data_IF_167941869143
#
_entry.id   IF_167941869143
#
_cell.length_a   1.000
_cell.length_b   1.000
_cell.length_c   1.000
_cell.angle_alpha   90.00
_cell.angle_beta   90.00
_cell.angle_gamma   90.00
#
_symmetry.space_group_name_H-M   'P 1'
#
loop_
_entity.id
_entity.type
_entity.pdbx_description
1 polymer ?
#
# COMPACT_ATOMS: atom_id res chain seq x y z
N UNK A 1 3.68 23.81 -20.02
CA UNK A 1 4.70 22.51 -19.94
C UNK A 1 3.66 22.21 -18.55
N UNK A 2 2.95 20.90 -18.42
CA UNK A 2 2.19 19.95 -17.22
C UNK A 2 3.57 20.10 -16.04
N UNK A 3 2.81 20.21 -14.86
CA UNK A 3 3.83 19.82 -13.81
C UNK A 3 3.98 18.71 -13.24
N UNK A 4 4.82 17.55 -13.88
CA UNK A 4 4.53 15.86 -13.89
C UNK A 4 4.07 16.05 -11.97
N UNK A 5 5.55 17.19 -11.35
CA UNK A 5 4.88 16.78 -9.67
C UNK A 5 3.49 16.94 -9.50
N UNK A 6 3.10 18.03 -10.15
CA UNK A 6 1.64 18.19 -9.68
C UNK A 6 0.84 16.88 -10.35
N UNK A 7 0.91 16.29 -10.63
CA UNK A 7 0.09 15.18 -11.58
C UNK A 7 0.64 13.91 -10.07
N UNK A 8 1.62 13.72 -9.88
CA UNK A 8 1.66 12.62 -9.13
C UNK A 8 1.29 13.14 -7.89
N UNK A 9 1.02 14.53 -7.02
CA UNK A 9 0.61 14.68 -5.87
C UNK A 9 -1.04 14.34 -6.07
N UNK A 10 -1.54 14.63 -7.19
CA UNK A 10 -3.18 13.70 -7.44
C UNK A 10 -3.56 12.48 -7.18
N UNK A 11 -2.11 11.59 -7.04
CA UNK A 11 -2.53 10.23 -6.32
C UNK A 11 -2.39 10.30 -5.18
N UNK A 12 -1.75 11.43 -4.36
CA UNK A 12 -1.56 10.97 -2.48
C UNK A 12 -2.73 11.84 -2.57
N UNK A 13 -3.75 11.27 -1.44
CA UNK A 13 -5.37 11.75 -1.07
C UNK A 13 -5.33 11.47 0.45
N UNK A 14 -6.28 12.37 0.86
CA UNK A 14 -6.57 12.06 2.35
C UNK A 14 -7.12 11.30 2.27
N UNK A 15 -7.89 10.72 3.72
CA UNK A 15 -8.78 9.15 3.55
C UNK A 15 -10.12 9.77 3.38
N UNK A 16 -10.71 10.66 3.09
CA UNK A 16 -11.77 11.37 2.97
C UNK A 16 -11.94 11.61 1.00
N UNK A 17 -10.67 12.28 0.94
CA UNK A 17 -10.84 12.38 -0.96
C UNK A 17 -10.21 10.83 -1.45
N UNK A 18 -10.25 9.58 -0.74
CA UNK A 18 -10.17 8.43 -1.44
C UNK A 18 -11.21 7.65 -1.25
N UNK A 19 -11.97 8.14 -0.45
CA UNK A 19 -12.98 7.35 0.11
C UNK A 19 -13.97 8.06 -1.34
N UNK A 20 -14.31 9.28 -1.50
CA UNK A 20 -14.77 9.91 -2.53
C UNK A 20 -14.66 9.14 -3.94
N UNK A 21 -12.90 8.92 -4.26
CA UNK A 21 -12.21 8.74 -5.80
C UNK A 21 -12.71 7.41 -5.84
N UNK A 22 -12.95 6.69 -4.44
CA UNK A 22 -12.92 5.21 -4.80
C UNK A 22 -15.03 4.81 -5.00
N UNK A 23 -15.45 5.66 -4.58
CA UNK A 23 -16.90 5.54 -5.09
C UNK A 23 -17.37 6.21 -6.27
N UNK A 24 -16.35 6.41 -6.48
CA UNK A 24 -16.90 7.36 -8.15
C UNK A 24 -15.98 5.89 -9.15
N UNK A 25 -15.17 5.14 -8.76
CA UNK A 25 -14.35 4.31 -9.54
C UNK A 25 -15.36 2.69 -9.27
N UNK A 26 -16.15 2.64 -8.31
CA UNK A 26 -17.18 1.77 -7.76
C UNK A 26 -18.25 1.94 -8.95
N UNK A 27 -18.74 3.10 -8.41
CA UNK A 27 -19.95 3.60 -9.63
C UNK A 27 -19.90 3.07 -11.61
N UNK A 28 -18.69 3.38 -11.87
CA UNK A 28 -17.70 2.50 -12.90
C UNK A 28 -17.38 1.41 -13.14
N UNK A 29 -17.76 0.71 -11.98
CA UNK A 29 -17.39 -1.06 -12.10
C UNK A 29 -16.29 -1.13 -11.96
N UNK A 30 -15.01 -0.23 -11.22
CA UNK A 30 -13.87 -0.80 -11.27
C UNK A 30 -13.51 -1.37 -10.12
N UNK A 31 -12.97 -2.41 -10.33
CA UNK A 31 -12.26 -3.57 -9.27
C UNK A 31 -11.06 -2.42 -8.21
N UNK A 32 -11.66 -2.56 -6.75
CA UNK A 32 -10.78 -1.45 -6.33
C UNK A 32 -9.83 -2.97 -5.53
N UNK A 33 -8.31 -2.45 -5.81
CA UNK A 33 -7.74 -3.17 -4.78
C UNK A 33 -6.80 -2.49 -3.86
N UNK A 34 -6.80 -3.05 -2.68
CA UNK A 34 -6.27 -2.50 -1.47
C UNK A 34 -5.34 -3.17 -1.32
N UNK A 35 -3.85 -2.52 -0.95
CA UNK A 35 -2.89 -3.34 -0.23
C UNK A 35 -2.04 -2.13 0.55
N UNK A 36 -1.36 -2.51 1.73
CA UNK A 36 -0.95 -1.37 2.66
C UNK A 36 0.84 -2.18 2.99
N UNK A 37 1.56 -1.15 3.11
CA UNK A 37 2.49 -0.85 4.16
C UNK A 37 3.89 0.28 4.39
N UNK A 38 4.91 -0.19 4.69
CA UNK A 38 6.12 0.85 5.00
C UNK A 38 6.14 1.75 3.81
N UNK A 39 6.76 0.75 2.61
CA UNK A 39 7.65 1.07 1.20
C UNK A 39 8.92 2.21 1.87
N UNK A 40 9.51 1.93 3.32
CA UNK A 40 10.66 2.50 3.62
C UNK A 40 11.38 2.74 2.58
N UNK A 41 12.48 1.98 1.53
CA UNK A 41 13.24 1.71 0.61
C UNK A 41 12.38 0.67 -0.37
N UNK A 42 12.60 1.36 -1.34
CA UNK A 42 11.56 0.36 -2.52
C UNK A 42 13.15 -0.16 -3.13
N UNK A 43 12.44 -1.45 -3.43
CA UNK A 43 13.44 -1.92 -4.17
C UNK A 43 12.34 -3.08 -5.17
N UNK A 44 13.20 -3.93 -6.00
CA UNK A 44 12.52 -4.75 -6.97
C UNK A 44 11.80 -5.66 -6.68
N UNK A 45 11.84 -6.37 -5.22
CA UNK A 45 10.78 -6.84 -4.30
C UNK A 45 9.41 -6.40 -4.64
N UNK A 46 9.11 -4.69 -3.93
CA UNK A 46 8.37 -4.05 -4.01
C UNK A 46 7.60 -3.74 -5.50
N UNK A 47 8.59 -3.45 -6.22
CA UNK A 47 7.78 -3.09 -7.99
C UNK A 47 7.53 -4.13 -8.33
N UNK A 48 7.64 -5.64 -8.13
CA UNK A 48 7.43 -6.81 -8.40
C UNK A 48 5.81 -7.18 -7.44
N UNK A 49 6.01 -6.99 -6.85
CA UNK A 49 4.70 -6.82 -5.42
C UNK A 49 3.38 -5.85 -6.38
N UNK A 50 3.59 -5.12 -5.94
CA UNK A 50 2.86 -3.45 -6.52
C UNK A 50 2.54 -3.80 -7.92
N UNK A 51 3.03 -4.55 -9.09
CA UNK A 51 2.33 -5.10 -9.97
C UNK A 51 1.93 -6.48 -10.12
N UNK A 52 2.13 -7.10 -9.70
CA UNK A 52 0.72 -8.14 -9.34
C UNK A 52 -0.55 -7.75 -8.59
N UNK A 53 -0.13 -7.27 -7.56
CA UNK A 53 -1.12 -6.65 -6.61
C UNK A 53 -2.44 -6.07 -7.74
N UNK A 54 -1.56 -5.02 -8.32
CA UNK A 54 -2.46 -4.59 -9.66
C UNK A 54 -2.95 -5.17 -11.20
N UNK A 55 -2.76 -6.34 -10.82
CA UNK A 55 -3.41 -7.03 -12.01
C UNK A 55 -4.57 -7.78 -11.59
N UNK A 56 -4.68 -7.67 -10.36
CA UNK A 56 -5.91 -8.23 -9.88
C UNK A 56 -7.37 -7.39 -10.02
N UNK A 57 -7.06 -6.30 -10.42
CA UNK A 57 -7.96 -5.36 -10.71
C UNK A 57 -7.75 -3.93 -11.39
N UNK A 58 -8.48 -3.19 -11.02
CA UNK A 58 -8.52 -1.90 -12.00
C UNK A 58 -8.36 -0.39 -11.37
N UNK A 59 -8.19 -0.55 -10.11
CA UNK A 59 -7.48 0.79 -9.44
C UNK A 59 -6.79 -0.11 -8.35
N UNK A 60 -5.34 0.38 -8.17
CA UNK A 60 -4.19 -0.09 -6.81
C UNK A 60 -4.64 0.73 -6.05
N UNK A 61 -5.06 0.75 -4.78
CA UNK A 61 -4.51 1.75 -3.63
C UNK A 61 -3.86 1.14 -2.67
N UNK A 62 -2.79 2.16 -2.51
CA UNK A 62 -2.25 1.91 -1.29
C UNK A 62 -2.02 2.09 -0.05
N UNK A 63 -2.65 2.00 1.30
CA UNK A 63 -2.43 2.12 2.42
C UNK A 63 -1.01 2.72 2.89
N UNK A 64 -0.06 3.46 2.88
CA UNK A 64 0.68 4.10 3.43
C UNK A 64 1.22 4.23 5.16
N UNK A 65 1.71 3.60 5.61
CA UNK A 65 1.68 3.94 7.33
C UNK A 65 2.63 5.20 7.20
N UNK A 66 2.17 5.77 8.33
CA UNK A 66 3.03 7.40 8.32
C UNK A 66 3.97 6.79 9.07
N UNK A 67 4.85 8.09 9.62
CA UNK A 67 6.29 7.47 10.40
C UNK A 67 5.85 7.19 11.82
N UNK A 68 4.95 7.71 12.17
CA UNK A 68 4.80 7.11 13.64
C UNK A 68 3.84 5.74 13.78
N UNK A 69 3.29 5.72 13.01
CA UNK A 69 2.54 3.85 12.66
C UNK A 69 4.34 3.09 12.50
N UNK A 70 4.85 3.69 11.68
CA UNK A 70 6.16 2.58 11.50
C UNK A 70 6.86 2.58 12.65
N UNK A 71 7.35 3.68 13.05
CA UNK A 71 8.20 3.51 14.22
C UNK A 71 6.85 2.77 15.67
N UNK A 72 5.74 2.60 15.80
CA UNK A 72 5.23 1.43 16.21
C UNK A 72 5.42 -0.19 16.22
N UNK A 73 5.71 -0.06 14.76
CA UNK A 73 6.28 -1.52 14.57
C UNK A 73 7.23 -2.27 14.97
N UNK A 74 8.02 -1.46 15.36
CA UNK A 74 9.28 -1.83 15.73
C UNK A 74 10.23 -2.49 14.96
N UNK A 75 10.49 -1.77 14.12
CA UNK A 75 11.34 -2.49 12.86
C UNK A 75 12.80 -2.20 13.11
N UNK A 76 13.11 -1.71 14.19
CA UNK A 76 13.85 -1.28 14.40
C UNK A 76 14.23 0.45 14.72
N UNK A 77 15.19 0.69 15.75
CA UNK A 77 15.01 2.48 16.46
C UNK A 77 15.05 4.11 14.97
N UNK A 78 16.02 3.40 13.97
CA UNK A 78 15.78 4.11 12.97
C UNK A 78 15.03 3.76 11.88
N UNK A 79 13.94 3.43 11.68
CA UNK A 79 12.74 3.17 11.09
C UNK A 79 11.80 4.44 11.89
N UNK A 80 10.96 5.31 9.92
CA UNK A 80 11.53 5.20 8.56
C UNK A 80 12.77 5.92 8.41
N UNK A 81 13.57 5.44 7.29
CA UNK A 81 14.26 5.89 7.04
C UNK A 81 14.41 7.79 5.81
N UNK A 82 13.12 7.25 5.55
CA UNK A 82 12.39 8.51 4.53
C UNK A 82 11.55 8.57 5.19
N UNK A 83 11.12 10.12 5.00
CA UNK A 83 9.70 10.43 5.95
C UNK A 83 8.73 10.35 5.09
N UNK A 84 7.51 9.73 5.60
CA UNK A 84 6.46 9.62 4.79
C UNK A 84 5.63 10.59 3.57
N UNK A 85 5.84 11.49 3.46
CA UNK A 85 5.62 12.07 2.39
C UNK A 85 6.76 11.98 0.88
N UNK A 86 8.03 11.66 1.60
CA UNK A 86 9.14 10.83 0.48
C UNK A 86 8.54 9.94 -0.27
N UNK A 87 8.21 8.59 0.98
CA UNK A 87 7.65 7.56 0.73
C UNK A 87 6.25 7.57 -0.15
N UNK A 88 5.68 8.69 0.22
CA UNK A 88 4.06 8.83 -0.83
C UNK A 88 4.59 9.10 -2.19
N UNK A 89 5.56 10.01 -2.37
CA UNK A 89 6.19 10.61 -3.16
C UNK A 89 6.66 9.67 -4.55
N UNK A 90 7.51 8.94 -4.29
CA UNK A 90 8.37 7.99 -4.64
C UNK A 90 7.26 6.34 -4.93
N UNK A 91 6.02 6.60 -4.24
CA UNK A 91 5.03 5.23 -4.75
C UNK A 91 4.39 5.81 -5.60
N UNK A 92 4.17 7.36 -6.01
CA UNK A 92 3.52 7.67 -6.83
C UNK A 92 3.92 8.11 -7.98
N UNK A 93 4.85 7.84 -7.81
CA UNK A 93 6.20 7.91 -9.17
C UNK A 93 5.25 6.43 -10.11
N UNK A 94 5.25 5.37 -9.06
CA UNK A 94 5.23 3.80 -10.24
C UNK A 94 3.53 4.01 -10.98
N UNK A 95 4.09 3.58 -11.85
CA UNK A 95 3.00 3.49 -13.07
C UNK A 95 1.94 2.32 -12.38
N UNK A 96 1.98 1.75 -11.76
CA UNK A 96 0.79 0.67 -10.84
C UNK A 96 0.35 0.99 -9.86
N UNK A 97 0.54 2.11 -8.85
CA UNK A 97 -0.01 2.52 -8.06
C UNK A 97 -0.80 3.94 -8.44
N UNK A 98 -2.25 3.50 -8.28
CA UNK A 98 -3.38 4.89 -8.65
C UNK A 98 -3.34 5.62 -7.60
N UNK A 99 -3.68 4.92 -6.40
CA UNK A 99 -3.57 6.15 -5.16
C UNK A 99 -2.74 5.75 -3.85
N UNK A 100 -2.49 6.74 -3.51
CA UNK A 100 -2.03 6.30 -1.72
C UNK A 100 -2.87 7.46 -0.67
N UNK A 101 -3.15 6.80 0.06
CA UNK A 101 -3.47 7.18 1.20
C UNK A 101 -2.48 7.50 2.67
N UNK A 102 -2.51 7.58 3.54
CA UNK A 102 -1.45 7.70 4.62
C UNK A 102 -2.40 7.28 6.10
N UNK A 103 -2.09 6.94 6.74
CA UNK A 103 -2.66 6.29 7.82
C UNK A 103 -1.71 6.18 9.08
N UNK A 104 -2.47 6.71 9.88
CA UNK A 104 -1.36 6.63 11.80
C UNK A 104 -1.71 5.18 12.09
N UNK A 105 -2.83 4.74 12.12
CA UNK A 105 -3.07 3.26 12.99
C UNK A 105 -2.33 2.75 13.34
N UNK A 106 -2.52 1.58 14.04
CA UNK A 106 -1.26 0.46 14.73
C UNK A 106 -1.75 -0.54 13.11
N UNK A 107 -2.60 -0.51 12.44
CA UNK A 107 -3.07 -1.54 11.72
C UNK A 107 -3.95 -0.67 10.69
N UNK A 108 -4.11 -1.36 9.43
CA UNK A 108 -5.02 -0.95 8.39
C UNK A 108 -6.80 -0.75 8.33
N UNK A 109 -6.94 -1.50 9.38
CA UNK A 109 -8.21 -1.83 9.36
C UNK A 109 -9.41 -0.67 8.97
N UNK A 110 -9.10 0.36 9.58
CA UNK A 110 -10.12 1.31 9.65
C UNK A 110 -9.91 1.82 7.71
N UNK A 111 -8.60 2.03 7.56
CA UNK A 111 -9.32 2.70 6.42
C UNK A 111 -9.54 1.25 5.50
N UNK A 112 -9.34 0.03 5.27
CA UNK A 112 -10.07 -0.99 4.54
C UNK A 112 -11.39 -0.94 4.73
N UNK A 113 -11.61 -0.39 5.97
CA UNK A 113 -13.23 -0.90 5.81
C UNK A 113 -14.12 0.88 5.72
N UNK A 114 -13.32 1.55 5.71
CA UNK A 114 -13.88 2.94 5.19
C UNK A 114 -14.32 2.76 3.09
N UNK A 115 -12.77 2.10 2.78
CA UNK A 115 -12.77 1.70 1.47
C UNK A 115 -13.61 0.95 0.94
N UNK A 116 -14.01 -0.37 1.60
CA UNK A 116 -14.43 -1.51 1.14
C UNK A 116 -13.73 -2.07 -0.25
N UNK A 117 -12.39 -2.63 0.08
CA UNK A 117 -12.19 -2.90 -1.06
C UNK A 117 -12.66 -4.05 -1.84
N UNK A 118 -12.58 -4.69 -3.13
CA UNK A 118 -12.59 -5.56 -3.77
C UNK A 118 -11.88 -6.68 -3.38
N UNK A 119 -10.65 -6.27 -3.53
CA UNK A 119 -9.12 -7.71 -3.24
C UNK A 119 -8.34 -6.75 -2.17
N UNK A 120 -8.19 -7.62 -0.85
CA UNK A 120 -7.16 -7.00 -0.22
C UNK A 120 -6.09 -7.97 -0.58
N UNK A 121 -4.86 -7.54 -0.41
CA UNK A 121 -3.69 -7.75 -1.11
C UNK A 121 -2.83 -8.14 -0.06
N UNK A 122 -1.79 -9.22 0.10
CA UNK A 122 -0.91 -8.83 1.33
C UNK A 122 0.15 -9.57 0.58
N UNK A 123 1.98 -9.34 1.01
CA UNK A 123 2.81 -10.01 0.51
C UNK A 123 3.13 -11.01 1.46
N UNK A 124 3.95 -12.32 1.28
CA UNK A 124 4.85 -12.77 2.27
C UNK A 124 3.89 -14.17 2.35
N UNK A 125 4.48 -14.53 3.12
CA UNK A 125 3.99 -15.88 3.83
C UNK A 125 2.95 -15.88 4.70
N UNK A 126 1.71 -15.31 4.57
CA UNK A 126 0.84 -15.16 5.76
C UNK A 126 -0.27 -16.47 5.26
N UNK A 127 -0.86 -16.58 6.10
CA UNK A 127 -2.18 -17.21 6.29
C UNK A 127 -3.55 -15.94 6.59
N UNK A 128 -4.27 -16.66 5.91
CA UNK A 128 -5.27 -15.86 5.37
C UNK A 128 -6.36 -14.83 6.79
N UNK A 129 -6.13 -16.29 7.62
CA UNK A 129 -6.68 -15.75 8.71
C UNK A 129 -5.91 -15.08 9.81
N UNK A 130 -4.53 -14.32 9.71
CA UNK A 130 -3.58 -13.70 9.96
C UNK A 130 -3.26 -12.28 9.38
N UNK A 131 -4.31 -11.96 8.04
CA UNK A 131 -4.62 -10.91 7.46
C UNK A 131 -5.08 -9.70 7.83
N UNK A 132 -5.00 -9.17 8.83
CA UNK A 132 -6.12 -7.63 9.25
C UNK A 132 -6.89 -7.20 7.97
N UNK A 133 -8.15 -7.20 8.91
CA UNK A 133 -9.11 -6.91 7.57
C UNK A 133 -9.90 -8.35 6.14
N UNK A 134 -9.20 -9.50 6.37
CA UNK A 134 -9.29 -10.29 5.79
C UNK A 134 -11.12 -10.76 6.27
N UNK A 135 -11.41 -11.06 7.34
CA UNK A 135 -12.80 -11.49 7.29
C UNK A 135 -13.77 -10.66 7.14
N UNK A 136 -13.22 -8.99 7.20
CA UNK A 136 -14.20 -8.07 7.04
C UNK A 136 -14.39 -7.99 5.38
N UNK A 137 -13.33 -7.87 4.47
CA UNK A 137 -13.41 -7.87 3.20
C UNK A 137 -14.26 -9.34 3.09
N UNK A 138 -14.12 -9.69 3.31
CA UNK A 138 -14.89 -11.73 3.09
C UNK A 138 -15.70 -12.03 3.29
N UNK A 139 -16.65 -10.87 4.46
CA UNK A 139 -17.70 -10.93 5.09
C UNK A 139 -18.85 -9.70 4.19
N UNK A 140 -18.56 -9.08 2.90
CA UNK A 140 -19.04 -8.49 2.11
C UNK A 140 -18.70 -9.05 0.61
N UNK A 141 -18.62 -10.13 0.14
CA UNK A 141 -17.84 -11.18 -0.69
C UNK A 141 -16.85 -10.46 -1.41
N UNK A 142 -15.42 -9.44 -0.68
CA UNK A 142 -14.34 -9.18 -1.38
C UNK A 142 -13.65 -10.53 -1.50
N UNK A 143 -12.52 -10.64 -1.64
CA UNK A 143 -11.38 -11.30 -1.90
C UNK A 143 -10.21 -11.38 -1.48
N UNK A 144 -9.74 -12.43 -0.83
CA UNK A 144 -8.33 -12.03 -0.09
C UNK A 144 -7.07 -12.69 -1.12
N UNK A 145 -5.90 -12.22 -1.59
CA UNK A 145 -4.85 -12.79 -2.25
C UNK A 145 -3.59 -12.26 -1.58
N UNK A 146 -2.80 -13.43 -1.39
CA UNK A 146 -1.37 -13.50 -1.16
C UNK A 146 -0.54 -14.09 -2.23
N UNK A 147 0.08 -12.61 -1.98
CA UNK A 147 1.57 -12.56 -3.48
C UNK A 147 2.77 -13.08 -2.89
N UNK A 148 3.45 -13.91 -3.03
CA UNK A 148 4.66 -14.58 -2.80
C UNK A 148 5.55 -13.63 -2.65
N UNK A 149 6.72 -13.31 -2.15
CA UNK A 149 7.65 -12.14 -1.70
C UNK A 149 8.33 -12.31 -3.00
N UNK A 150 9.06 -11.44 -4.44
CA UNK A 150 10.50 -11.91 -4.95
C UNK A 150 11.73 -12.03 -3.98
N UNK A 151 12.03 -13.20 -3.92
CA UNK A 151 13.27 -13.83 -3.38
C UNK A 151 14.88 -13.24 -3.65
N UNK A 152 15.36 -13.03 -2.76
CA UNK A 152 17.22 -12.24 -2.53
C UNK A 152 16.46 -10.70 -2.30
N UNK A 153 15.49 -10.15 -2.48
CA UNK A 153 15.34 -8.87 -2.37
C UNK A 153 14.33 -8.02 -1.00
N UNK A 154 14.76 -7.61 0.07
CA UNK A 154 14.60 -6.76 1.47
C UNK A 154 14.94 -5.44 1.72
N UNK A 155 14.15 -4.46 2.76
CA UNK A 155 15.09 -3.82 2.41
C UNK A 155 15.63 -4.01 3.78
N UNK A 156 15.80 -4.88 4.91
CA UNK A 156 16.90 -5.26 6.19
C UNK A 156 17.92 -5.78 5.06
N UNK A 157 17.75 -6.84 3.94
CA UNK A 157 19.07 -6.89 3.27
C UNK A 157 19.36 -5.73 2.46
N UNK A 158 19.21 -4.93 2.08
CA UNK A 158 19.40 -3.34 1.99
C UNK A 158 20.29 -2.73 2.72
N UNK A 159 19.93 -3.08 4.27
CA UNK A 159 20.51 -1.83 5.45
C UNK A 159 21.55 -2.50 5.91
N UNK A 160 21.72 -3.93 5.90
CA UNK A 160 22.96 -4.29 6.29
C UNK A 160 24.11 -4.40 5.06
N UNK A 161 23.50 -4.72 3.88
CA UNK A 161 24.85 -4.33 3.18
C UNK A 161 25.68 -3.25 2.84
N UNK A 162 24.33 -2.12 3.37
CA UNK A 162 25.29 -0.57 3.60
C UNK A 162 25.74 -0.37 4.82
N UNK A 163 25.98 -1.13 5.97
CA UNK A 163 26.65 -1.42 7.42
C UNK A 163 27.51 -1.83 7.00
N UNK A 164 28.40 -2.78 6.19
CA UNK A 164 29.48 -3.41 6.08
C UNK A 164 30.42 -2.70 5.49
#
# INVERSE_FOLDING_TARGET
>A
MSDFNAILKKKILSQEELVRIVNIHRFFKKKIVFTNGCFDILHPGHVYYLNQARSLGDVLVVGLNSDDSVKRLNKGAERPIHPQDKRADVLAALLCVDYISIFDEDTPLELIQKIKPDVLVKGGDYTIDKIVGADFVQSYGGSVAIIPLLEGYSTTDIVNKLKR
#
